data_IF_094552378951
#
_entry.id   IF_094552378951
#
_cell.length_a   1.000
_cell.length_b   1.000
_cell.length_c   1.000
_cell.angle_alpha   90.00
_cell.angle_beta   90.00
_cell.angle_gamma   90.00
#
_symmetry.space_group_name_H-M   'P 1'
#
loop_
_entity.id
_entity.type
_entity.pdbx_description
1 polymer ?
#
# COMPACT_ATOMS: atom_id res chain seq x y z
N UNK A 1 3.63 30.26 -16.92
CA UNK A 1 3.16 30.12 -15.09
C UNK A 1 2.35 28.62 -15.65
N UNK A 2 1.50 28.51 -16.62
CA UNK A 2 0.79 27.17 -16.35
C UNK A 2 1.60 26.15 -17.45
N UNK A 3 2.10 26.26 -17.71
CA UNK A 3 3.25 24.79 -18.60
C UNK A 3 4.16 24.62 -17.15
N UNK A 4 5.03 25.16 -16.27
CA UNK A 4 5.30 24.97 -15.04
C UNK A 4 4.75 24.27 -14.08
N UNK A 5 3.66 24.62 -13.85
CA UNK A 5 2.66 23.73 -12.41
C UNK A 5 2.44 22.64 -13.35
N UNK A 6 2.24 22.22 -14.97
CA UNK A 6 2.46 21.11 -15.48
C UNK A 6 2.93 20.18 -15.74
N UNK A 7 4.30 20.98 -15.41
CA UNK A 7 4.98 19.83 -15.55
C UNK A 7 5.84 19.71 -14.25
N UNK A 8 5.29 20.26 -13.10
CA UNK A 8 5.73 20.00 -11.46
C UNK A 8 4.10 19.11 -11.04
N UNK A 9 3.09 19.54 -11.46
CA UNK A 9 1.59 18.48 -10.72
C UNK A 9 1.49 17.80 -12.03
N UNK A 10 1.35 18.08 -12.91
CA UNK A 10 0.82 16.92 -13.79
C UNK A 10 1.01 15.61 -13.91
N UNK A 11 0.39 14.84 -14.30
CA UNK A 11 0.11 13.66 -14.53
C UNK A 11 1.10 12.83 -15.44
N UNK A 12 2.26 11.82 -15.75
CA UNK A 12 2.35 11.96 -17.20
C UNK A 12 1.81 11.08 -17.78
N UNK A 13 1.07 11.67 -19.39
CA UNK A 13 0.41 10.41 -20.19
C UNK A 13 1.51 10.19 -20.61
N UNK A 14 1.11 8.88 -21.10
CA UNK A 14 2.00 7.81 -21.34
C UNK A 14 1.19 6.96 -23.08
N UNK A 15 1.68 7.39 -24.33
CA UNK A 15 1.54 6.51 -25.18
C UNK A 15 1.63 4.79 -25.24
N UNK A 16 0.49 3.97 -25.34
CA UNK A 16 1.04 1.97 -25.39
C UNK A 16 0.40 2.11 -26.85
N UNK A 17 0.92 1.07 -27.97
CA UNK A 17 0.60 0.40 -28.43
C UNK A 17 0.16 -0.86 -28.36
N UNK A 18 -1.20 -0.87 -28.67
CA UNK A 18 -1.77 -2.76 -28.37
C UNK A 18 -1.23 -3.43 -29.85
N UNK A 19 -1.09 -4.83 -29.45
CA UNK A 19 -0.66 -5.88 -30.18
C UNK A 19 -1.11 -5.97 -32.07
N UNK A 20 -2.41 -4.91 -31.70
CA UNK A 20 -3.59 -4.92 -33.40
C UNK A 20 -3.08 -3.58 -33.56
N UNK A 21 -1.74 -2.47 -33.55
CA UNK A 21 -1.54 -1.46 -33.32
C UNK A 21 -1.84 -0.33 -33.32
N UNK A 22 -3.35 -0.13 -32.50
CA UNK A 22 -3.90 0.42 -31.63
C UNK A 22 -3.19 1.71 -30.90
N UNK A 23 -3.22 2.52 -31.06
CA UNK A 23 -2.62 3.26 -29.88
C UNK A 23 -3.28 4.38 -28.63
N UNK A 24 -3.45 4.21 -27.55
CA UNK A 24 -4.42 4.36 -26.36
C UNK A 24 -3.25 4.78 -25.37
N UNK A 25 -3.93 6.08 -25.08
CA UNK A 25 -3.05 7.25 -23.93
C UNK A 25 -3.69 6.57 -22.45
N UNK A 26 -2.70 6.24 -21.93
CA UNK A 26 -2.59 5.91 -20.19
C UNK A 26 -1.69 6.90 -19.64
N UNK A 27 -2.71 7.53 -18.12
CA UNK A 27 -1.81 7.76 -17.53
C UNK A 27 -0.39 7.08 -16.59
N UNK A 28 0.12 7.44 -16.11
CA UNK A 28 1.10 6.98 -15.25
C UNK A 28 0.40 6.57 -14.05
N UNK A 29 0.22 5.37 -13.80
CA UNK A 29 0.14 4.74 -12.44
C UNK A 29 0.82 4.93 -11.30
N UNK A 30 2.01 5.38 -11.73
CA UNK A 30 2.96 5.48 -10.59
C UNK A 30 3.00 6.94 -9.93
N UNK A 31 2.42 8.03 -10.71
CA UNK A 31 2.22 9.24 -10.55
C UNK A 31 0.90 9.05 -9.85
N UNK A 32 0.08 8.61 -10.18
CA UNK A 32 -1.30 8.75 -9.64
C UNK A 32 -1.08 8.28 -7.94
N UNK A 33 -0.61 6.97 -7.66
CA UNK A 33 -0.13 6.46 -6.30
C UNK A 33 0.30 7.32 -5.41
N UNK A 34 1.82 7.99 -5.92
CA UNK A 34 2.89 8.81 -5.30
C UNK A 34 1.82 9.80 -4.95
N UNK A 35 1.09 10.32 -5.91
CA UNK A 35 0.25 11.67 -5.44
C UNK A 35 -1.08 11.65 -4.56
N UNK A 36 -1.55 10.45 -4.53
CA UNK A 36 -2.04 10.21 -3.08
C UNK A 36 -1.81 9.94 -2.15
N UNK A 37 -0.66 9.24 -1.81
CA UNK A 37 0.46 9.09 -0.84
C UNK A 37 0.82 10.38 -0.02
N UNK A 38 1.03 11.24 -1.23
CA UNK A 38 2.10 12.53 -0.69
C UNK A 38 0.77 13.64 0.04
N UNK A 39 -0.80 13.52 -0.25
CA UNK A 39 -1.77 14.24 0.64
C UNK A 39 -2.14 13.42 1.55
N UNK A 40 -1.82 14.11 2.65
CA UNK A 40 -2.27 13.48 3.99
C UNK A 40 -3.65 13.62 4.33
N UNK A 41 -4.35 14.32 3.68
CA UNK A 41 -5.72 13.97 3.76
C UNK A 41 -6.53 12.72 3.16
N UNK A 42 -5.45 12.33 2.10
CA UNK A 42 -5.69 11.06 1.05
C UNK A 42 -5.48 9.96 1.73
N UNK A 43 -3.82 10.18 2.09
CA UNK A 43 -3.12 8.95 2.53
C UNK A 43 -4.20 8.51 3.51
N UNK A 44 -4.21 9.08 4.47
CA UNK A 44 -5.21 8.24 5.96
C UNK A 44 -6.29 7.47 5.43
N UNK A 45 -6.83 7.83 4.17
CA UNK A 45 -7.99 6.83 3.78
C UNK A 45 -7.63 5.44 2.56
N UNK A 46 -6.21 5.75 2.56
CA UNK A 46 -5.78 4.42 1.91
C UNK A 46 -5.78 2.99 2.43
N UNK A 47 -5.94 1.45 2.14
CA UNK A 47 -6.15 1.10 3.05
C UNK A 47 -4.49 -0.03 2.53
N UNK A 48 -3.53 -0.23 3.11
CA UNK A 48 -2.44 -0.30 3.07
C UNK A 48 -2.08 -1.87 3.09
N UNK A 49 -3.10 -2.11 4.54
CA UNK A 49 -2.77 -3.54 4.92
C UNK A 49 -4.32 -4.47 4.87
N UNK A 50 -4.26 -5.77 4.40
CA UNK A 50 -5.35 -6.57 4.75
C UNK A 50 -6.26 -6.12 6.16
N UNK A 51 -7.22 -6.36 5.97
CA UNK A 51 -8.63 -6.14 7.08
C UNK A 51 -8.90 -7.20 7.78
N UNK A 52 -8.42 -8.09 8.71
CA UNK A 52 -9.05 -9.07 9.38
C UNK A 52 -9.89 -8.88 10.27
N UNK A 53 -11.27 -9.11 9.32
CA UNK A 53 -12.46 -8.81 10.33
C UNK A 53 -13.82 -9.61 10.53
N UNK A 54 -14.56 -10.21 11.15
CA UNK A 54 -14.93 -11.24 11.70
C UNK A 54 -16.35 -11.13 11.02
N UNK A 55 -16.60 -10.15 10.22
CA UNK A 55 -18.28 -9.86 10.29
C UNK A 55 -18.12 -10.00 8.62
N UNK A 56 -18.88 -10.44 7.78
CA UNK A 56 -19.23 -10.65 6.38
C UNK A 56 -18.17 -9.38 5.05
N UNK A 57 -17.35 -10.57 4.30
CA UNK A 57 -16.50 -9.14 3.45
C UNK A 57 -17.56 -8.30 2.72
N UNK A 58 -17.54 -6.94 2.85
CA UNK A 58 -17.73 -6.03 1.93
C UNK A 58 -16.76 -5.80 1.26
N UNK A 59 -15.54 -5.72 1.79
CA UNK A 59 -14.71 -4.94 0.74
C UNK A 59 -13.55 -5.70 0.32
N UNK A 60 -12.45 -5.81 -0.58
CA UNK A 60 -11.54 -6.56 -1.50
C UNK A 60 -10.71 -7.00 -0.63
N UNK A 61 -10.38 -6.24 0.30
CA UNK A 61 -9.36 -5.59 1.69
C UNK A 61 -9.56 -7.07 2.70
N UNK A 62 -10.73 -7.26 2.81
CA UNK A 62 -11.37 -8.35 4.10
C UNK A 62 -11.50 -9.23 3.37
N UNK A 63 -10.83 -9.86 2.16
CA UNK A 63 -11.03 -11.04 1.37
C UNK A 63 -9.90 -12.07 2.11
N UNK A 64 -10.19 -13.47 2.31
CA UNK A 64 -9.15 -14.29 2.21
C UNK A 64 -7.99 -14.39 1.21
N UNK A 65 -8.33 -13.46 0.16
CA UNK A 65 -7.43 -13.99 -0.98
C UNK A 65 -5.72 -13.23 -0.48
N UNK A 66 -5.71 -12.13 0.45
CA UNK A 66 -4.50 -12.05 0.65
C UNK A 66 -3.65 -12.86 2.30
N UNK A 67 -4.02 -14.10 2.12
CA UNK A 67 -3.67 -14.80 2.89
C UNK A 67 -2.94 -15.97 2.25
N UNK A 68 -3.45 -16.18 0.65
CA UNK A 68 -2.80 -17.00 -0.12
C UNK A 68 -1.34 -16.14 -1.20
N UNK A 69 -1.72 -14.85 -1.06
CA UNK A 69 -0.85 -14.20 -1.86
C UNK A 69 0.65 -14.77 -1.20
N UNK A 70 1.89 -14.45 -2.26
CA UNK A 70 3.53 -14.63 -1.33
C UNK A 70 3.72 -13.58 -0.42
N UNK A 71 4.07 -14.06 0.40
CA UNK A 71 4.58 -12.30 1.64
C UNK A 71 5.66 -11.42 0.49
N UNK A 72 6.11 -11.89 -0.39
CA UNK A 72 7.15 -10.86 -1.30
C UNK A 72 6.03 -9.79 -2.18
N UNK A 73 4.38 -9.97 -2.16
CA UNK A 73 3.90 -9.39 -2.92
C UNK A 73 3.37 -8.67 -1.59
N UNK A 74 3.78 -8.74 -0.45
CA UNK A 74 2.87 -7.77 0.68
C UNK A 74 3.48 -7.10 1.33
N UNK A 75 2.90 -5.57 1.84
CA UNK A 75 3.45 -4.61 2.35
C UNK A 75 5.10 -5.00 3.05
N UNK A 76 5.68 -4.70 3.07
CA UNK A 76 7.36 -5.25 3.69
C UNK A 76 7.52 -4.53 5.22
N UNK A 77 6.99 -3.50 5.25
CA UNK A 77 6.70 -2.36 6.50
C UNK A 77 5.40 -1.84 6.93
N UNK A 78 5.81 -2.07 8.29
CA UNK A 78 5.02 -0.61 9.57
C UNK A 78 5.37 0.18 9.74
N UNK A 79 5.29 1.49 9.63
CA UNK A 79 5.42 3.01 9.93
C UNK A 79 4.37 3.28 10.99
N UNK A 80 5.07 3.28 12.20
CA UNK A 80 4.84 3.60 13.25
C UNK A 80 5.82 4.39 14.73
N UNK A 81 5.32 4.88 15.33
CA UNK A 81 5.89 5.72 16.55
C UNK A 81 7.74 6.42 15.40
N UNK A 82 7.42 7.08 14.74
CA UNK A 82 8.54 7.17 13.86
C UNK A 82 9.51 6.06 13.90
N UNK A 83 9.43 5.13 13.32
CA UNK A 83 10.23 4.30 13.01
C UNK A 83 9.35 3.25 12.02
N UNK A 84 10.20 2.19 11.26
CA UNK A 84 10.11 1.51 10.64
C UNK A 84 9.95 0.12 10.96
N UNK A 85 9.67 -0.69 10.72
CA UNK A 85 9.03 -2.34 11.47
C UNK A 85 9.09 -3.26 9.93
N UNK A 86 10.29 -3.71 9.62
CA UNK A 86 10.01 -4.61 8.24
C UNK A 86 10.00 -6.08 8.52
N UNK A 87 9.28 -6.50 8.07
CA UNK A 87 8.81 -8.07 7.86
C UNK A 87 10.39 -9.30 7.88
N UNK A 88 10.58 -10.11 8.70
CA UNK A 88 11.37 -10.96 8.39
C UNK A 88 12.65 -10.04 9.57
N UNK A 89 12.53 -8.94 10.05
CA UNK A 89 13.39 -8.65 10.46
C UNK A 89 13.08 -8.51 12.22
N UNK A 90 14.15 -8.75 13.02
CA UNK A 90 13.83 -8.75 14.48
C UNK A 90 13.24 -7.82 15.13
N UNK A 91 12.12 -7.44 15.82
CA UNK A 91 11.42 -6.61 16.58
C UNK A 91 11.44 -6.35 18.27
N UNK A 92 11.61 -5.75 19.07
CA UNK A 92 11.85 -5.66 20.02
C UNK A 92 9.84 -5.16 20.74
N UNK A 93 9.16 -6.11 21.71
CA UNK A 93 8.02 -5.75 22.02
C UNK A 93 8.33 -4.78 23.17
N UNK A 94 7.38 -4.26 23.42
CA UNK A 94 7.09 -3.26 24.69
C UNK A 94 7.34 -4.43 26.08
N UNK A 95 6.58 -5.18 26.04
CA UNK A 95 7.52 -6.39 27.50
C UNK A 95 8.69 -6.53 27.43
N UNK A 96 9.50 -6.39 26.23
CA UNK A 96 11.28 -7.03 25.82
C UNK A 96 11.38 -8.11 25.45
N UNK A 97 10.46 -8.71 24.76
CA UNK A 97 10.23 -10.02 24.23
C UNK A 97 10.67 -9.57 22.75
N UNK A 98 11.57 -10.79 22.00
CA UNK A 98 11.51 -10.57 20.11
C UNK A 98 10.72 -11.02 19.98
N UNK A 99 10.18 -10.76 18.44
CA UNK A 99 9.41 -11.47 17.65
C UNK A 99 9.48 -10.82 16.19
N UNK A 100 9.70 -11.60 15.24
CA UNK A 100 10.12 -11.57 13.94
C UNK A 100 8.94 -11.57 13.04
N UNK A 101 8.17 -10.06 12.41
CA UNK A 101 7.09 -10.22 11.78
C UNK A 101 7.45 -10.57 10.56
N UNK A 102 5.94 -11.22 10.00
CA UNK A 102 6.05 -11.63 8.85
C UNK A 102 4.85 -11.43 7.74
N UNK A 103 4.02 -10.82 8.45
CA UNK A 103 2.76 -10.24 7.62
C UNK A 103 1.96 -9.29 8.92
N UNK A 104 1.74 -7.88 7.82
CA UNK A 104 1.24 -6.84 8.83
C UNK A 104 -0.53 -6.88 8.02
N UNK A 105 -1.39 -6.82 9.11
CA UNK A 105 -2.81 -6.68 9.01
C UNK A 105 -3.16 -5.73 10.00
N UNK A 106 -4.47 -5.18 9.22
CA UNK A 106 -5.36 -4.32 10.22
C UNK A 106 -6.41 -4.92 10.74
N UNK A 107 -6.94 -5.17 12.32
CA UNK A 107 -7.91 -5.34 13.10
C UNK A 107 -8.91 -4.43 13.35
N UNK A 108 -9.89 -4.00 13.77
CA UNK A 108 -10.82 -2.76 14.54
C UNK A 108 -9.67 -1.51 14.21
N UNK A 109 -9.43 -1.21 12.94
CA UNK A 109 -8.47 -0.21 12.80
C UNK A 109 -7.07 0.11 13.22
N UNK A 110 -6.59 -1.00 14.09
CA UNK A 110 -4.72 -0.76 14.76
C UNK A 110 -4.20 -2.08 13.68
N UNK A 111 -3.09 -1.84 13.55
CA UNK A 111 -2.28 -2.84 12.69
C UNK A 111 -1.37 -3.67 13.72
N UNK A 112 -1.36 -4.69 12.73
CA UNK A 112 -1.08 -6.07 14.02
C UNK A 112 0.13 -6.52 13.23
N UNK A 113 0.71 -7.18 13.69
CA UNK A 113 1.76 -8.41 12.98
C UNK A 113 1.57 -9.99 12.92
N UNK A 114 1.35 -10.88 12.73
CA UNK A 114 1.62 -11.99 12.35
C UNK A 114 2.93 -12.87 12.47
N UNK A 115 3.06 -12.98 13.74
CA UNK A 115 4.53 -13.23 13.83
C UNK A 115 5.31 -14.52 14.49
#
# INVERSE_FOLDING_TARGET
>A
LEEKLRKQCGVKTEAQKSEQGNIFYTNSITDLVCRDLSQPDLAKHLIIYPDETPQPISEFHQANYHKELPRSELTPSYYGNSKHFFVDEVCRLRNGSLVIPRVWVTRGGAVYAHC
#
